data_IF_371075984539
#
_entry.id   IF_371075984539
#
_cell.length_a   1.000
_cell.length_b   1.000
_cell.length_c   1.000
_cell.angle_alpha   90.00
_cell.angle_beta   90.00
_cell.angle_gamma   90.00
#
_symmetry.space_group_name_H-M   'P 1'
#
loop_
_entity.id
_entity.type
_entity.pdbx_description
1 polymer ?
#
# COMPACT_ATOMS: atom_id res chain seq x y z
N UNK A 1 -1.00 -4.03 -19.71
CA UNK A 1 -1.76 -2.87 -19.41
C UNK A 1 -2.31 -2.55 -17.86
N UNK A 2 -1.98 -1.45 -17.40
CA UNK A 2 -2.52 -0.89 -16.03
C UNK A 2 -3.53 -1.24 -15.50
N UNK A 3 -3.99 -1.29 -14.62
CA UNK A 3 -5.01 -1.74 -14.16
C UNK A 3 -5.75 -1.00 -13.16
N UNK A 4 -7.42 -0.44 -13.26
CA UNK A 4 -7.67 0.31 -12.18
C UNK A 4 -7.95 -0.28 -11.09
N UNK A 5 -7.97 0.05 -10.10
CA UNK A 5 -8.79 -0.08 -8.59
C UNK A 5 -10.28 0.03 -8.10
N UNK A 6 -10.85 0.27 -8.16
CA UNK A 6 -12.39 0.70 -7.36
C UNK A 6 -12.79 -0.01 -6.43
N UNK A 7 -13.27 1.24 -5.32
CA UNK A 7 -13.60 1.32 -4.29
C UNK A 7 -15.03 1.85 -4.43
N UNK A 8 -15.89 1.31 -4.39
CA UNK A 8 -17.86 1.85 -4.34
C UNK A 8 -18.66 1.59 -3.54
N UNK A 9 -18.33 2.56 -2.74
CA UNK A 9 -19.79 2.51 -1.67
C UNK A 9 -19.95 1.63 -1.16
N UNK A 10 -18.40 0.94 -0.41
CA UNK A 10 -18.25 0.65 0.72
C UNK A 10 -18.60 0.53 2.42
N UNK A 11 -19.38 -0.25 2.89
CA UNK A 11 -19.31 -0.19 4.08
C UNK A 11 -18.93 -1.63 5.11
N UNK A 12 -17.97 -0.99 6.08
CA UNK A 12 -17.21 -1.86 6.79
C UNK A 12 -17.65 -2.03 8.48
N UNK A 13 -17.95 -2.78 8.93
CA UNK A 13 -18.35 -3.19 10.55
C UNK A 13 -17.41 -3.81 11.70
N UNK A 14 -16.80 -3.29 12.62
CA UNK A 14 -16.36 -4.17 13.28
C UNK A 14 -17.18 -4.48 14.84
N UNK A 15 -18.41 -5.98 14.54
CA UNK A 15 -19.01 -5.94 15.32
C UNK A 15 -20.47 -5.31 15.51
N UNK A 16 -20.88 -4.29 16.06
CA UNK A 16 -21.64 -3.43 16.34
C UNK A 16 -20.92 -1.54 15.49
N UNK A 17 -19.76 -1.68 15.70
CA UNK A 17 -19.37 -0.41 15.46
C UNK A 17 -19.33 -0.25 13.81
N UNK A 18 -19.38 0.86 13.37
CA UNK A 18 -19.17 1.33 12.12
C UNK A 18 -17.78 1.67 11.75
N UNK A 19 -17.69 1.39 11.17
CA UNK A 19 -15.69 1.68 10.44
C UNK A 19 -15.38 1.96 9.32
N UNK A 20 -16.45 2.38 8.14
CA UNK A 20 -15.98 2.43 7.14
C UNK A 20 -17.73 2.72 6.93
N UNK A 21 -18.12 4.25 6.05
CA UNK A 21 -19.23 4.17 5.63
C UNK A 21 -19.59 4.71 4.41
N UNK A 22 -19.87 4.10 3.37
CA UNK A 22 -19.97 4.48 1.69
C UNK A 22 -18.74 5.06 1.62
N UNK A 23 -17.71 4.07 1.67
CA UNK A 23 -16.36 4.72 0.96
C UNK A 23 -15.98 4.42 -0.49
N UNK A 24 -15.82 5.59 -1.14
CA UNK A 24 -15.13 5.64 -2.53
C UNK A 24 -14.36 5.73 -2.71
N UNK A 25 -13.15 5.18 -3.80
CA UNK A 25 -12.52 5.39 -3.78
C UNK A 25 -11.89 4.64 -5.39
N UNK A 26 -11.14 5.80 -6.20
CA UNK A 26 -10.53 5.40 -7.76
C UNK A 26 -9.08 5.30 -8.19
N UNK A 27 -8.18 4.28 -7.72
CA UNK A 27 -7.45 4.59 -7.96
C UNK A 27 -6.75 3.90 -9.40
N UNK A 28 -6.72 5.28 -10.18
CA UNK A 28 -6.63 5.19 -12.06
C UNK A 28 -4.85 4.31 -11.79
N UNK A 29 -5.09 3.51 -13.33
CA UNK A 29 -3.74 2.90 -13.89
C UNK A 29 -2.53 3.68 -13.86
N UNK A 30 -1.37 3.17 -12.75
CA UNK A 30 -0.25 3.62 -12.99
C UNK A 30 -0.02 5.24 -12.40
N UNK A 31 -1.03 5.40 -11.58
CA UNK A 31 -1.09 6.25 -10.50
C UNK A 31 -0.87 5.93 -9.08
N UNK A 32 -0.30 7.34 -8.45
CA UNK A 32 -0.32 6.84 -6.92
C UNK A 32 -1.54 8.12 -6.00
N UNK A 33 -2.00 7.03 -5.47
CA UNK A 33 -3.22 7.49 -4.90
C UNK A 33 -3.40 7.39 -3.55
N UNK A 34 -3.29 8.31 -2.34
CA UNK A 34 -2.58 8.44 -0.91
C UNK A 34 -4.32 9.15 -0.36
N UNK A 35 -4.43 7.83 0.70
CA UNK A 35 -6.07 8.39 1.26
C UNK A 35 -5.15 8.71 2.53
N UNK A 36 -5.20 9.87 3.16
CA UNK A 36 -5.24 11.10 4.26
C UNK A 36 -6.19 11.16 5.56
N UNK A 37 -5.53 11.35 6.42
CA UNK A 37 -7.00 11.11 7.74
C UNK A 37 -5.84 11.00 8.67
N UNK A 38 -6.47 11.40 10.22
CA UNK A 38 -5.94 11.02 11.20
C UNK A 38 -5.79 9.24 11.91
N UNK A 39 -5.44 8.95 12.78
CA UNK A 39 -5.38 7.75 13.40
C UNK A 39 -6.79 7.22 13.83
N UNK A 40 -7.27 6.20 13.67
CA UNK A 40 -8.27 5.87 13.79
C UNK A 40 -9.55 6.04 12.94
N UNK A 41 -9.38 6.73 11.53
CA UNK A 41 -10.58 7.15 10.92
C UNK A 41 -10.83 5.91 9.94
N UNK A 42 -10.31 5.20 9.77
CA UNK A 42 -10.43 4.03 9.10
C UNK A 42 -9.82 3.99 7.94
N UNK A 43 -8.54 4.31 7.45
CA UNK A 43 -7.63 4.38 6.60
C UNK A 43 -7.15 2.87 6.41
N UNK A 44 -6.55 1.95 7.87
CA UNK A 44 -5.97 0.82 7.35
C UNK A 44 -7.34 -0.11 7.12
N UNK A 45 -8.62 -0.35 7.87
CA UNK A 45 -9.75 -0.92 7.68
C UNK A 45 -10.18 -0.57 5.94
N UNK A 46 -9.90 0.43 5.46
CA UNK A 46 -10.43 0.18 3.74
C UNK A 46 -8.80 -0.27 3.09
N UNK A 47 -7.71 -0.33 3.37
CA UNK A 47 -6.46 -1.65 3.12
C UNK A 47 -7.32 -2.72 2.95
N UNK A 48 -7.66 -3.19 4.80
CA UNK A 48 -7.84 -4.46 4.86
C UNK A 48 -9.17 -5.04 3.88
N UNK A 49 -9.93 -4.46 3.62
CA UNK A 49 -11.12 -4.70 2.80
C UNK A 49 -10.82 -4.78 1.32
N UNK A 50 -9.44 -4.16 1.09
CA UNK A 50 -9.58 -3.92 -0.33
C UNK A 50 -8.16 -5.24 -0.38
N UNK A 51 -7.63 -5.68 0.43
CA UNK A 51 -6.69 -6.92 0.56
C UNK A 51 -7.74 -8.30 0.83
N UNK A 52 -8.83 -7.85 1.23
CA UNK A 52 -9.72 -9.12 1.57
C UNK A 52 -9.52 -9.58 3.07
N UNK A 53 -9.05 -8.97 3.86
CA UNK A 53 -8.86 -9.47 5.37
C UNK A 53 -9.66 -9.46 6.31
N UNK A 54 -10.60 -8.19 5.63
CA UNK A 54 -11.89 -7.91 6.33
C UNK A 54 -12.80 -7.58 5.34
N UNK A 55 -14.14 -8.17 5.90
CA UNK A 55 -15.28 -8.23 4.93
C UNK A 55 -15.93 -7.06 5.06
N UNK A 56 -16.30 -6.58 3.56
CA UNK A 56 -17.38 -5.14 3.80
C UNK A 56 -18.96 -5.85 3.54
N UNK A 57 -19.58 -5.10 4.32
CA UNK A 57 -21.19 -5.41 5.08
C UNK A 57 -21.96 -4.47 3.21
N UNK A 58 -21.29 -4.01 2.85
CA UNK A 58 -22.08 -3.27 1.69
C UNK A 58 -21.11 -2.59 0.49
N UNK A 59 -21.42 -2.17 -0.87
CA UNK A 59 -20.45 -1.42 -1.88
C UNK A 59 -20.19 -2.97 -2.57
N UNK A 60 -19.00 -2.71 -3.39
CA UNK A 60 -18.26 -3.34 -4.21
C UNK A 60 -16.58 -2.72 -4.69
N UNK A 61 -15.71 -3.83 -4.21
CA UNK A 61 -14.53 -3.57 -4.80
C UNK A 61 -13.86 -4.07 -6.05
N UNK A 62 -13.67 -3.65 -6.99
CA UNK A 62 -13.07 -4.54 -8.27
C UNK A 62 -12.19 -4.08 -8.62
N UNK A 63 -11.57 -4.68 -9.57
CA UNK A 63 -10.05 -4.76 -10.28
C UNK A 63 -9.72 -4.93 -11.06
N UNK A 64 -9.77 -4.21 -12.34
CA UNK A 64 -10.35 -4.40 -13.73
C UNK A 64 -12.21 -4.85 -13.88
N UNK A 65 -11.81 -5.83 -14.33
CA UNK A 65 -12.93 -6.78 -14.59
C UNK A 65 -13.23 -7.46 -13.92
N UNK A 66 -12.44 -7.87 -12.35
CA UNK A 66 -12.58 -8.93 -11.74
C UNK A 66 -13.63 -8.14 -10.31
N UNK A 67 -14.70 -8.80 -10.06
CA UNK A 67 -15.01 -8.12 -8.58
C UNK A 67 -14.67 -8.72 -7.41
N UNK A 68 -14.01 -7.81 -6.46
CA UNK A 68 -13.33 -8.92 -5.16
C UNK A 68 -14.23 -9.08 -3.97
N UNK A 69 -15.31 -8.97 -4.16
CA UNK A 69 -16.34 -8.43 -2.99
C UNK A 69 -16.34 -10.07 -1.98
N UNK A 70 -16.52 -11.01 -2.93
CA UNK A 70 -16.27 -12.39 -1.86
C UNK A 70 -14.19 -12.77 -2.24
N UNK A 71 -13.62 -12.49 -2.79
CA UNK A 71 -12.83 -13.11 -3.01
C UNK A 71 -11.97 -13.13 -1.89
N UNK A 72 -11.17 -14.27 -1.78
CA UNK A 72 -10.04 -14.10 -0.47
C UNK A 72 -8.79 -13.78 -0.48
N UNK A 73 -8.26 -13.40 0.88
CA UNK A 73 -6.44 -12.94 0.14
C UNK A 73 -5.91 -13.36 -0.91
N UNK A 74 -5.87 -14.49 -0.89
CA UNK A 74 -4.68 -15.05 -1.59
C UNK A 74 -5.01 -15.01 -3.31
N UNK A 75 -6.55 -15.22 -3.45
CA UNK A 75 -7.00 -14.59 -4.77
C UNK A 75 -6.66 -13.65 -5.24
N UNK A 76 -7.11 -12.51 -4.52
CA UNK A 76 -6.66 -10.92 -4.57
C UNK A 76 -4.98 -10.72 -5.03
N UNK A 77 -4.32 -11.51 -4.05
CA UNK A 77 -2.48 -11.38 -4.63
C UNK A 77 -2.20 -12.08 -5.71
N UNK A 78 -2.87 -13.22 -5.56
CA UNK A 78 -3.28 -14.17 -7.43
C UNK A 78 -3.51 -12.94 -8.71
N UNK A 79 -4.28 -12.10 -8.54
CA UNK A 79 -4.99 -11.02 -9.31
C UNK A 79 -3.45 -9.83 -9.65
N UNK A 80 -2.96 -10.06 -8.80
CA UNK A 80 -1.62 -8.72 -8.55
C UNK A 80 -2.11 -7.71 -7.81
N UNK A 81 -2.77 -7.84 -6.13
CA UNK A 81 -2.67 -7.10 -5.33
C UNK A 81 -1.91 -7.34 -4.17
N UNK A 82 -0.38 -6.49 -4.48
CA UNK A 82 0.56 -6.68 -3.30
C UNK A 82 0.50 -5.26 -2.08
N UNK A 83 0.41 -6.30 -0.70
CA UNK A 83 0.29 -5.62 0.56
C UNK A 83 1.63 -5.66 1.39
N UNK A 84 1.82 -3.99 1.90
CA UNK A 84 2.48 -3.87 2.98
C UNK A 84 2.00 -3.41 4.25
N UNK A 85 1.48 -4.15 5.40
CA UNK A 85 0.94 -4.06 6.24
C UNK A 85 1.57 -2.29 7.52
N UNK A 86 0.72 -1.85 7.69
CA UNK A 86 2.07 -1.45 9.37
C UNK A 86 2.55 -2.20 9.78
N UNK A 87 3.37 -2.27 10.49
CA UNK A 87 4.76 -2.55 11.71
C UNK A 87 5.10 -3.53 10.16
N UNK A 88 4.71 -3.31 8.72
CA UNK A 88 6.10 -4.57 8.31
C UNK A 88 5.99 -5.91 7.95
N UNK A 89 5.43 -6.73 8.92
CA UNK A 89 5.07 -8.25 9.07
C UNK A 89 5.98 -8.79 8.68
N UNK A 90 7.52 -8.62 8.18
CA UNK A 90 8.63 -9.72 8.00
C UNK A 90 8.89 -10.50 9.05
N UNK A 91 9.56 -11.25 8.60
CA UNK A 91 9.74 -12.80 9.26
C UNK A 91 11.46 -12.81 9.53
N UNK A 92 11.27 -12.32 11.21
CA UNK A 92 12.52 -11.79 12.06
C UNK A 92 13.53 -12.81 12.11
N UNK A 93 13.25 -13.88 11.95
CA UNK A 93 14.12 -14.87 12.40
C UNK A 93 14.85 -15.67 10.95
N UNK A 94 13.80 -15.45 10.04
CA UNK A 94 14.73 -15.50 8.29
C UNK A 94 15.48 -14.60 7.81
N UNK A 95 16.30 -14.74 7.27
CA UNK A 95 17.30 -14.31 5.95
C UNK A 95 16.59 -13.07 5.39
N UNK A 96 16.89 -12.09 5.31
CA UNK A 96 16.62 -11.39 3.60
C UNK A 96 15.93 -11.64 2.73
N UNK A 97 16.92 -13.01 2.50
CA UNK A 97 16.66 -13.67 0.95
C UNK A 97 15.59 -14.32 1.19
N UNK A 98 15.48 -14.93 2.83
CA UNK A 98 14.61 -16.02 2.83
C UNK A 98 13.43 -15.27 2.87
N UNK A 99 12.97 -14.01 4.06
CA UNK A 99 12.17 -13.24 3.44
C UNK A 99 11.33 -12.51 2.52
N UNK A 100 12.10 -12.05 1.04
CA UNK A 100 11.59 -12.58 -0.11
C UNK A 100 11.30 -13.29 -0.81
N UNK A 101 11.97 -14.58 -0.45
CA UNK A 101 11.27 -15.40 -1.19
C UNK A 101 10.37 -16.31 -0.76
N UNK A 102 9.77 -15.82 0.44
CA UNK A 102 8.54 -16.22 0.49
C UNK A 102 7.54 -15.46 -0.17
N UNK A 103 7.94 -14.14 -1.33
CA UNK A 103 6.73 -13.65 -2.39
C UNK A 103 6.55 -14.92 -3.22
N UNK A 104 7.05 -16.25 -3.41
CA UNK A 104 7.33 -16.97 -4.28
C UNK A 104 5.91 -17.43 -4.47
N UNK A 105 5.39 -18.06 -3.08
CA UNK A 105 4.16 -19.19 -3.07
C UNK A 105 3.29 -18.94 -3.86
N UNK A 106 2.50 -17.45 -4.46
CA UNK A 106 1.72 -17.53 -5.57
C UNK A 106 2.18 -17.67 -7.19
N UNK A 107 3.65 -17.51 -7.23
CA UNK A 107 4.67 -17.70 -8.39
C UNK A 107 4.44 -19.02 -9.93
N UNK A 108 4.42 -18.95 -10.86
CA UNK A 108 5.22 -20.34 -11.20
C UNK A 108 6.42 -20.65 -10.92
N UNK A 109 6.79 -22.05 -11.01
CA UNK A 109 8.34 -22.26 -10.73
C UNK A 109 9.11 -21.68 -12.34
N UNK A 110 8.75 -21.46 -12.64
CA UNK A 110 10.12 -20.27 -13.78
C UNK A 110 10.07 -18.97 -13.48
N UNK A 111 8.91 -18.42 -12.56
CA UNK A 111 9.21 -17.18 -12.35
C UNK A 111 9.67 -16.67 -10.51
N UNK A 112 10.22 -17.61 -10.35
CA UNK A 112 10.92 -18.09 -8.67
C UNK A 112 12.07 -17.01 -8.98
N UNK A 113 12.37 -15.90 -8.77
CA UNK A 113 13.77 -15.25 -8.87
C UNK A 113 13.11 -13.65 -8.29
N UNK A 114 14.07 -13.02 -7.52
CA UNK A 114 13.85 -11.90 -6.72
C UNK A 114 13.96 -10.67 -8.10
N UNK A 115 13.44 -10.33 -8.67
CA UNK A 115 13.33 -9.14 -9.47
C UNK A 115 14.92 -8.21 -9.47
N UNK A 116 15.59 -7.74 -10.30
CA UNK A 116 16.81 -7.39 -10.11
C UNK A 116 16.27 -5.86 -9.81
N UNK A 117 15.70 -5.38 -10.31
CA UNK A 117 15.18 -3.59 -10.38
C UNK A 117 14.67 -3.46 -8.66
N UNK A 118 14.40 -4.77 -7.80
CA UNK A 118 14.35 -4.49 -6.28
C UNK A 118 15.28 -4.72 -6.00
N UNK A 119 16.72 -4.63 -6.41
CA UNK A 119 18.30 -4.75 -5.55
C UNK A 119 18.53 -2.70 -6.39
N UNK A 120 17.92 -2.68 -6.85
CA UNK A 120 18.10 -1.19 -7.79
C UNK A 120 17.60 -0.10 -7.11
N UNK A 121 16.27 -0.59 -6.35
CA UNK A 121 15.59 0.21 -5.89
C UNK A 121 15.99 0.18 -4.25
N UNK A 122 16.35 -0.92 -3.60
CA UNK A 122 17.11 -0.91 -2.19
C UNK A 122 18.04 -1.18 -2.30
N UNK A 123 19.58 -1.16 -2.62
CA UNK A 123 20.60 -1.77 -2.50
C UNK A 123 20.97 -2.65 -1.02
N UNK A 124 20.58 -2.22 -0.46
CA UNK A 124 20.99 -2.66 0.97
C UNK A 124 20.40 -3.67 1.53
N UNK A 125 18.94 -3.76 0.62
CA UNK A 125 18.74 -5.35 0.81
C UNK A 125 20.19 -6.70 0.15
N UNK A 126 20.47 -6.21 -1.06
CA UNK A 126 21.39 -7.24 -1.80
C UNK A 126 22.88 -7.14 -1.18
N UNK A 127 23.08 -6.40 -0.12
CA UNK A 127 24.31 -6.57 0.90
C UNK A 127 24.01 -7.12 2.14
N UNK A 128 23.24 -7.61 2.60
CA UNK A 128 22.57 -7.79 3.48
C UNK A 128 21.50 -9.47 3.52
N UNK A 129 21.92 -9.84 2.07
CA UNK A 129 20.89 -11.07 1.86
C UNK A 129 20.49 -12.55 2.70
N UNK A 130 22.06 -12.48 3.58
CA UNK A 130 22.29 -13.43 4.52
C UNK A 130 22.25 -12.85 6.14
N UNK A 131 21.70 -11.82 5.99
CA UNK A 131 21.02 -10.93 7.97
C UNK A 131 19.96 -11.24 8.27
N UNK A 132 19.74 -11.91 9.36
CA UNK A 132 18.14 -12.08 9.78
C UNK A 132 17.83 -10.86 10.02
N UNK A 133 16.02 -10.77 9.43
CA UNK A 133 15.06 -9.78 8.84
C UNK A 133 15.26 -8.91 10.40
N UNK A 134 15.12 -9.51 11.29
CA UNK A 134 15.22 -8.62 13.09
C UNK A 134 16.24 -8.19 13.32
N UNK A 135 17.10 -8.37 12.73
CA UNK A 135 18.88 -7.76 12.87
C UNK A 135 18.78 -6.20 12.23
N UNK A 136 17.64 -5.72 11.48
CA UNK A 136 17.72 -5.01 10.26
C UNK A 136 17.32 -3.35 11.13
N UNK A 137 17.44 -2.34 10.29
CA UNK A 137 17.02 -1.23 11.37
C UNK A 137 15.54 -1.23 10.96
N UNK A 138 14.70 -0.30 11.49
CA UNK A 138 13.62 0.18 11.26
C UNK A 138 12.69 0.07 9.80
N UNK A 139 13.45 1.43 9.14
CA UNK A 139 13.86 1.31 7.71
C UNK A 139 14.51 0.58 6.86
N UNK A 140 15.26 -0.88 7.06
CA UNK A 140 15.49 -1.82 6.08
C UNK A 140 14.66 -2.70 6.16
N UNK A 141 13.94 -2.99 7.38
CA UNK A 141 12.42 -3.50 7.63
C UNK A 141 11.61 -3.66 6.89
N UNK A 142 11.49 -1.87 6.40
CA UNK A 142 10.55 -1.54 5.77
C UNK A 142 10.75 -1.67 3.91
N UNK A 143 11.66 -1.50 3.73
CA UNK A 143 12.48 -1.48 2.05
C UNK A 143 12.26 -3.12 2.11
N UNK A 144 12.53 -4.27 2.84
CA UNK A 144 12.08 -5.41 2.90
C UNK A 144 10.68 -6.01 2.80
N UNK A 145 9.96 -5.36 3.73
CA UNK A 145 8.65 -5.63 3.55
C UNK A 145 8.08 -4.81 1.77
N UNK A 146 8.72 -3.82 1.49
CA UNK A 146 8.55 -3.45 -0.02
C UNK A 146 8.72 -4.21 -0.68
N UNK A 147 10.43 -4.58 -0.46
CA UNK A 147 10.70 -5.46 -1.69
C UNK A 147 10.04 -6.95 -1.92
N UNK A 148 9.60 -7.69 -0.92
CA UNK A 148 8.84 -8.93 -0.86
C UNK A 148 7.53 -8.75 -1.36
N UNK A 149 7.14 -7.70 -1.04
CA UNK A 149 5.56 -7.62 -1.78
C UNK A 149 5.98 -7.62 -3.17
N UNK A 150 6.76 -6.48 -3.58
CA UNK A 150 7.30 -6.38 -4.85
C UNK A 150 7.77 -8.02 -5.35
N UNK A 151 7.79 -8.68 -5.33
CA UNK A 151 8.79 -10.01 -5.24
C UNK A 151 7.26 -10.85 -6.07
N UNK A 152 6.39 -10.43 -5.50
CA UNK A 152 4.99 -11.39 -6.17
C UNK A 152 4.60 -10.71 -7.48
N UNK A 153 5.02 -9.68 -7.91
CA UNK A 153 5.15 -9.09 -9.07
C UNK A 153 3.59 -8.19 -9.15
N UNK A 154 3.54 -7.56 -8.61
CA UNK A 154 1.97 -6.65 -8.19
C UNK A 154 1.72 -5.65 -9.12
N UNK A 155 0.18 -5.84 -9.54
CA UNK A 155 0.14 -4.81 -10.78
C UNK A 155 -0.41 -3.24 -9.77
N UNK A 156 -1.28 -3.77 -8.64
CA UNK A 156 -1.42 -2.73 -7.76
C UNK A 156 -0.68 -3.26 -6.37
N UNK A 157 0.46 -1.47 -5.76
CA UNK A 157 0.90 -1.77 -4.37
C UNK A 157 0.09 -1.36 -3.62
N UNK A 158 -0.65 -1.64 -2.60
CA UNK A 158 -0.64 -1.63 -1.16
C UNK A 158 -0.20 -1.06 0.08
N UNK A 159 -0.02 -0.21 0.59
CA UNK A 159 0.61 0.17 1.43
C UNK A 159 0.33 0.99 2.51
N UNK A 160 0.41 0.22 3.82
CA UNK A 160 -0.59 0.87 5.17
C UNK A 160 0.87 1.74 5.57
N UNK A 161 0.90 2.83 5.73
CA UNK A 161 1.43 4.16 6.78
C UNK A 161 3.10 3.34 6.44
N UNK A 162 3.55 3.62 5.37
CA UNK A 162 4.69 2.91 4.65
C UNK A 162 6.30 3.83 5.32
N UNK A 163 5.72 5.52 5.74
CA UNK A 163 7.06 6.16 6.64
C UNK A 163 6.97 5.69 7.92
N UNK A 164 5.99 5.71 8.76
CA UNK A 164 5.68 5.38 10.20
C UNK A 164 7.01 4.81 11.27
N UNK A 165 7.75 5.84 12.13
CA UNK A 165 9.02 5.42 12.95
C UNK A 165 9.76 4.99 12.04
N UNK A 166 10.18 5.94 10.71
CA UNK A 166 11.58 5.83 10.13
C UNK A 166 12.61 6.83 9.55
N UNK A 167 13.56 7.22 9.65
CA UNK A 167 13.96 8.22 9.29
C UNK A 167 14.03 9.33 8.10
N UNK A 168 14.09 10.20 8.08
CA UNK A 168 13.97 11.19 6.67
C UNK A 168 14.58 10.72 5.67
N UNK A 169 15.56 10.02 5.72
CA UNK A 169 16.57 9.71 4.43
C UNK A 169 16.02 8.95 3.96
N UNK A 170 15.62 7.42 4.44
CA UNK A 170 15.06 6.17 4.22
C UNK A 170 13.67 6.18 3.87
N UNK A 171 12.66 7.59 4.39
CA UNK A 171 11.39 8.16 3.68
C UNK A 171 11.76 8.88 2.16
N UNK A 172 12.72 9.13 2.10
CA UNK A 172 13.07 9.72 0.72
C UNK A 172 13.65 8.47 -0.18
N UNK A 173 14.27 7.81 0.13
CA UNK A 173 14.25 6.36 -0.71
C UNK A 173 13.12 5.80 -1.03
N UNK A 174 12.01 5.43 -0.04
CA UNK A 174 11.04 5.05 -0.23
C UNK A 174 10.21 5.42 -1.29
N UNK A 175 10.14 7.42 -1.53
CA UNK A 175 9.45 7.85 -2.15
C UNK A 175 10.16 7.47 -3.73
N UNK A 176 11.33 8.05 -3.49
CA UNK A 176 11.82 7.48 -4.89
C UNK A 176 11.80 5.81 -5.59
N UNK A 177 11.33 5.24 -4.84
CA UNK A 177 10.87 3.73 -5.15
C UNK A 177 9.76 3.77 -5.87
N UNK A 178 8.92 4.22 -4.88
CA UNK A 178 7.29 4.56 -5.43
C UNK A 178 7.02 5.35 -6.80
N UNK A 179 7.75 6.29 -6.72
CA UNK A 179 7.71 7.36 -8.25
C UNK A 179 8.47 6.02 -9.11
N UNK A 180 9.47 5.48 -9.10
CA UNK A 180 10.06 4.59 -10.06
C UNK A 180 8.81 3.89 -10.62
N UNK A 181 8.43 3.31 -9.63
CA UNK A 181 7.39 1.58 -9.66
C UNK A 181 6.00 2.71 -10.69
N UNK A 182 5.39 4.06 -10.35
CA UNK A 182 4.78 4.36 -11.35
C UNK A 182 5.24 4.82 -12.51
N UNK A 183 6.67 5.37 -12.34
CA UNK A 183 6.84 5.97 -14.05
C UNK A 183 7.28 5.19 -14.80
N UNK A 184 8.40 4.10 -14.29
CA UNK A 184 8.88 3.21 -14.83
C UNK A 184 8.18 1.95 -14.93
N UNK A 185 7.40 1.56 -14.13
CA UNK A 185 6.83 0.01 -14.42
C UNK A 185 5.42 0.41 -14.50
N UNK A 186 4.80 1.32 -14.60
CA UNK A 186 3.40 1.81 -14.57
C UNK A 186 2.36 1.31 -13.48
N UNK A 187 3.25 0.65 -11.98
CA UNK A 187 2.74 0.49 -11.17
C UNK A 187 1.08 1.42 -10.60
N UNK A 188 -0.16 0.95 -10.28
CA UNK A 188 -0.81 1.36 -9.75
C UNK A 188 -0.57 1.04 -8.32
N UNK A 189 -0.57 2.28 -7.58
CA UNK A 189 0.08 2.76 -6.26
C UNK A 189 -1.59 3.39 -4.87
N UNK A 190 -1.74 2.53 -4.30
CA UNK A 190 -2.51 3.04 -3.23
C UNK A 190 -2.09 2.79 -1.56
N UNK A 191 -1.55 4.14 -1.31
CA UNK A 191 -1.62 4.28 0.29
C UNK A 191 -1.88 4.77 1.15
N UNK A 192 -2.05 4.48 2.45
CA UNK A 192 -2.46 5.27 3.35
C UNK A 192 -1.49 5.87 4.07
N UNK A 193 -1.59 7.14 4.57
CA UNK A 193 -0.82 8.22 5.27
C UNK A 193 -0.94 9.02 6.08
N UNK A 194 -0.31 9.73 7.02
CA UNK A 194 -0.55 10.71 7.69
C UNK A 194 0.88 11.61 7.56
N UNK A 195 1.43 11.34 6.84
CA UNK A 195 2.98 12.43 6.98
C UNK A 195 2.88 13.09 5.44
N UNK A 196 2.00 14.35 5.80
CA UNK A 196 1.53 14.87 4.95
C UNK A 196 2.66 15.36 3.57
N UNK A 197 4.15 16.08 4.04
CA UNK A 197 4.68 16.52 3.13
C UNK A 197 5.69 15.48 2.07
N UNK A 198 5.37 14.07 2.69
CA UNK A 198 5.73 13.09 2.22
C UNK A 198 4.58 12.83 0.71
N UNK A 199 3.31 12.62 0.73
CA UNK A 199 2.41 12.63 0.22
C UNK A 199 2.26 13.78 -1.02
N UNK A 200 3.03 14.68 -0.52
CA UNK A 200 2.70 16.47 -1.41
C UNK A 200 3.56 15.93 -2.48
N UNK A 201 4.78 15.25 -1.83
CA UNK A 201 5.82 15.22 -2.94
C UNK A 201 5.68 13.46 -3.97
N UNK A 202 5.10 12.88 -3.96
CA UNK A 202 5.00 11.68 -3.87
C UNK A 202 3.17 10.96 -4.99
N UNK A 203 2.03 11.57 -4.37
CA UNK A 203 0.62 11.07 -5.01
C UNK A 203 0.43 12.48 -6.18
N UNK A 204 -0.29 11.58 -6.65
CA UNK A 204 -1.02 12.12 -8.16
C UNK A 204 -2.15 12.70 -7.78
N UNK A 205 -3.09 11.66 -6.69
CA UNK A 205 -4.32 11.45 -6.42
C UNK A 205 -4.84 11.89 -4.85
N UNK A 206 -5.31 12.43 -3.86
CA UNK A 206 -5.13 12.48 -2.91
C UNK A 206 -7.11 12.17 -2.06
N UNK A 207 -7.19 11.36 -1.40
CA UNK A 207 -8.75 10.97 -0.46
C UNK A 207 -8.61 11.73 1.38
N UNK A 208 -8.85 12.53 1.52
CA UNK A 208 -9.25 12.60 2.80
C UNK A 208 -10.16 12.14 3.58
N UNK A 209 -10.14 11.65 4.62
CA UNK A 209 -10.79 10.73 5.15
C UNK A 209 -10.46 10.88 6.66
N UNK A 210 -12.48 11.25 7.28
CA UNK A 210 -12.69 11.53 8.50
C UNK A 210 -14.02 10.56 9.00
N UNK A 211 -14.22 9.98 10.40
CA UNK A 211 -14.77 9.59 11.22
C UNK A 211 -15.11 8.47 10.03
N UNK A 212 -14.56 7.24 9.37
CA UNK A 212 -14.81 6.45 8.35
C UNK A 212 -15.65 7.11 7.01
N UNK A 213 -15.43 8.49 6.57
CA UNK A 213 -16.03 8.99 5.59
C UNK A 213 -14.78 10.04 4.53
N UNK A 214 -15.06 10.04 3.11
CA UNK A 214 -14.44 10.80 2.31
C UNK A 214 -15.06 12.07 2.21
N UNK A 215 -13.92 12.56 3.24
CA UNK A 215 -14.29 14.61 3.35
C UNK A 215 -14.16 15.46 1.56
N UNK A 216 -13.00 14.57 1.25
CA UNK A 216 -12.33 15.50 0.11
C UNK A 216 -11.72 14.44 -1.16
N UNK A 217 -11.52 14.58 -2.16
CA UNK A 217 -11.10 14.05 -3.36
C UNK A 217 -10.50 15.13 -4.02
N UNK A 218 -9.45 14.57 -4.46
CA UNK A 218 -8.68 15.43 -5.90
C UNK A 218 -7.35 15.16 -5.62
N UNK A 219 -6.62 16.41 -6.72
CA UNK A 219 -5.35 16.32 -6.91
C UNK A 219 -4.60 16.64 -5.90
N UNK A 220 -3.24 15.86 -5.99
CA UNK A 220 -2.42 16.28 -4.37
C UNK A 220 -2.36 17.85 -4.03
N UNK A 221 -2.21 18.40 -5.05
CA UNK A 221 -2.54 19.76 -5.07
C UNK A 221 -3.19 20.46 -4.01
N UNK A 222 -4.35 19.93 -3.48
CA UNK A 222 -5.25 20.52 -2.89
C UNK A 222 -4.91 20.30 -1.39
N UNK A 223 -3.50 19.92 -1.32
CA UNK A 223 -3.38 19.38 0.56
C UNK A 223 -3.04 20.86 0.52
N UNK A 224 -2.77 22.06 0.10
CA UNK A 224 -2.63 23.78 0.20
C UNK A 224 -4.00 24.29 0.47
N UNK A 225 -4.89 23.32 0.36
CA UNK A 225 -6.29 24.40 0.39
C UNK A 225 -6.68 24.57 2.24
N UNK A 226 -7.15 25.48 2.49
CA UNK A 226 -7.53 25.39 3.75
C UNK A 226 -8.79 24.58 4.46
N UNK A 227 -10.02 24.42 3.33
CA UNK A 227 -10.73 23.45 3.60
C UNK A 227 -10.28 22.39 3.63
N UNK A 228 -9.26 21.73 2.77
CA UNK A 228 -8.47 20.36 2.86
C UNK A 228 -7.76 19.86 4.33
N UNK A 229 -6.82 21.12 4.64
CA UNK A 229 -6.03 21.14 5.97
C UNK A 229 -7.22 21.02 7.20
N UNK A 230 -8.20 21.47 7.24
CA UNK A 230 -9.02 21.38 8.35
C UNK A 230 -9.31 19.89 8.78
N UNK A 231 -9.42 19.11 7.84
CA UNK A 231 -9.50 17.71 8.06
C UNK A 231 -8.42 16.72 8.52
N UNK A 232 -7.24 17.17 8.73
CA UNK A 232 -6.21 16.53 8.62
C UNK A 232 -4.98 17.25 9.78
N UNK A 233 -5.46 18.55 10.33
CA UNK A 233 -4.45 18.94 11.46
C UNK A 233 -6.03 18.85 12.78
N UNK A 234 -4.25 18.99 13.83
CA UNK A 234 -5.58 18.71 15.06
C UNK A 234 -6.38 20.22 15.40
#
# INVERSE_FOLDING_TARGET
>A
MSTALTISNIDLHYGAAQALKRISITCAPGRITAVLGRNGVGKSSTLRAVTGINHISAGEIAFGSDTLRKAPPYKRARLGIGYVPQGREIFPLLTVKENLETGYAGLSRGDRNVPAYIFELFPVLKSMLNRRGGDLSGGQQQQLAIGRALVTRPKVLVLDEPTEGIQPSIIKDIGRALQFLRDEKGMTILLVEQYLDFCREIADDIYVMDRGEIMHNGPAADLDRADVRQHLMV
#
